data_IF_162703494381
#
_entry.id   IF_162703494381
#
_cell.length_a   1.000
_cell.length_b   1.000
_cell.length_c   1.000
_cell.angle_alpha   90.00
_cell.angle_beta   90.00
_cell.angle_gamma   90.00
#
_symmetry.space_group_name_H-M   'P 1'
#
loop_
_entity.id
_entity.type
_entity.pdbx_description
1 polymer ?
#
# COMPACT_ATOMS: atom_id res chain seq x y z
N UNK A 1 -2.42 15.69 20.92
CA UNK A 1 -3.48 16.35 20.98
C UNK A 1 -3.66 16.28 19.29
N UNK A 2 -4.02 15.54 18.12
CA UNK A 2 -4.22 15.59 17.30
C UNK A 2 -5.86 15.78 16.59
N UNK A 3 -5.73 16.80 16.94
CA UNK A 3 -7.54 17.40 15.99
C UNK A 3 -8.02 16.58 14.75
N UNK A 4 -8.82 16.28 14.07
CA UNK A 4 -8.98 16.51 12.53
C UNK A 4 -8.84 14.73 11.80
N UNK A 5 -9.73 13.55 11.93
CA UNK A 5 -9.84 12.66 11.21
C UNK A 5 -10.54 13.52 10.06
N UNK A 6 -10.32 13.57 9.20
CA UNK A 6 -10.96 13.99 7.91
C UNK A 6 -12.19 12.57 7.89
N UNK A 7 -13.55 13.08 7.73
CA UNK A 7 -14.19 11.75 7.29
C UNK A 7 -14.38 11.72 6.18
N UNK A 8 -13.84 11.03 5.53
CA UNK A 8 -13.88 10.37 4.22
C UNK A 8 -15.62 9.65 4.50
N UNK A 9 -16.39 10.09 3.82
CA UNK A 9 -17.62 9.60 3.70
C UNK A 9 -17.68 8.93 2.11
N UNK A 10 -17.52 7.72 1.89
CA UNK A 10 -17.34 6.28 1.04
C UNK A 10 -18.74 6.60 0.31
N UNK A 11 -19.50 7.03 -0.53
CA UNK A 11 -20.78 7.39 -0.99
C UNK A 11 -21.00 5.59 -1.11
N UNK A 12 -22.22 5.19 -0.42
CA UNK A 12 -22.70 3.65 -0.91
C UNK A 12 -23.17 3.23 -2.15
N UNK A 13 -22.87 2.62 -2.72
CA UNK A 13 -23.22 2.56 -3.77
C UNK A 13 -24.35 1.23 -3.56
N UNK A 14 -25.17 1.46 -3.89
CA UNK A 14 -26.74 1.13 -4.01
C UNK A 14 -26.51 -0.49 -4.75
N UNK A 15 -25.74 -1.41 -4.11
CA UNK A 15 -26.29 -2.95 -4.78
C UNK A 15 -27.28 -3.79 -4.08
N UNK A 16 -28.45 -3.93 -5.58
CA UNK A 16 -29.71 -4.76 -5.05
C UNK A 16 -28.95 -6.35 -4.98
N UNK A 17 -29.10 -6.93 -3.90
CA UNK A 17 -28.42 -8.58 -3.81
C UNK A 17 -27.68 -8.31 -2.87
N UNK A 18 -28.14 -9.18 -1.58
CA UNK A 18 -27.51 -9.43 -0.30
C UNK A 18 -26.20 -8.67 0.22
N UNK A 19 -26.37 -7.23 0.77
CA UNK A 19 -25.89 -6.45 1.49
C UNK A 19 -25.00 -7.60 2.57
N UNK A 20 -23.25 -7.82 1.61
CA UNK A 20 -22.53 -7.67 2.98
C UNK A 20 -22.44 -6.85 3.85
N UNK A 21 -22.82 -7.08 5.43
CA UNK A 21 -22.67 -6.89 6.27
C UNK A 21 -21.32 -6.91 6.66
N UNK A 22 -20.78 -6.11 6.75
CA UNK A 22 -19.82 -6.40 7.04
C UNK A 22 -19.40 -7.68 8.55
N UNK A 23 -18.91 -8.28 8.62
CA UNK A 23 -19.13 -9.48 9.43
C UNK A 23 -19.03 -8.84 11.00
N UNK A 24 -19.70 -9.16 11.85
CA UNK A 24 -19.69 -8.59 13.50
C UNK A 24 -18.18 -9.00 13.61
N UNK A 25 -17.33 -7.57 13.75
CA UNK A 25 -15.84 -6.98 14.55
C UNK A 25 -16.03 -8.60 15.30
N UNK A 26 -15.04 -9.22 15.91
CA UNK A 26 -14.80 -10.33 17.09
C UNK A 26 -14.81 -9.08 18.41
N UNK A 27 -15.44 -7.85 18.09
CA UNK A 27 -14.57 -7.07 19.29
C UNK A 27 -16.35 -6.25 19.35
N UNK A 28 -17.31 -6.35 19.00
CA UNK A 28 -18.58 -5.78 19.44
C UNK A 28 -18.31 -3.67 19.19
N UNK A 29 -17.77 -3.87 18.32
CA UNK A 29 -17.31 -2.35 18.35
C UNK A 29 -16.40 -1.68 19.38
N UNK A 30 -15.80 -2.73 20.12
CA UNK A 30 -14.36 -2.54 21.05
C UNK A 30 -13.46 -2.41 20.22
N UNK A 31 -12.70 -1.72 20.08
CA UNK A 31 -11.45 -1.42 19.44
C UNK A 31 -10.29 -2.31 20.50
N UNK A 32 -9.55 -3.34 20.29
CA UNK A 32 -8.97 -4.12 21.04
C UNK A 32 -7.75 -3.12 22.04
N UNK A 33 -7.75 -3.14 23.09
CA UNK A 33 -7.18 -1.73 24.33
C UNK A 33 -5.82 -1.75 24.34
N UNK A 34 -4.76 -3.10 23.59
CA UNK A 34 -3.80 -3.30 23.90
C UNK A 34 -3.16 -4.17 22.51
N UNK A 35 -1.74 -4.04 22.36
CA UNK A 35 -0.61 -5.23 21.62
C UNK A 35 -1.10 -6.61 22.06
N UNK A 36 -0.95 -6.43 23.45
CA UNK A 36 -0.93 -7.94 23.96
C UNK A 36 -2.53 -8.82 23.54
N UNK A 37 -3.43 -7.74 23.41
CA UNK A 37 -4.68 -8.54 23.36
C UNK A 37 -4.96 -9.01 21.67
N UNK A 38 -4.21 -8.29 20.75
CA UNK A 38 -4.32 -9.18 19.54
C UNK A 38 -3.18 -10.12 19.58
N UNK A 39 -1.89 -10.08 20.26
CA UNK A 39 -1.26 -11.08 20.26
C UNK A 39 -2.29 -12.18 20.79
N UNK A 40 -3.14 -12.13 22.00
CA UNK A 40 -3.48 -13.16 22.45
C UNK A 40 -4.93 -13.54 21.44
N UNK A 41 -5.15 -12.58 20.76
CA UNK A 41 -6.19 -13.69 19.88
C UNK A 41 -5.57 -14.40 18.90
N UNK A 42 -4.75 -13.93 18.12
CA UNK A 42 -3.69 -14.34 17.32
C UNK A 42 -2.99 -15.59 17.32
N UNK A 43 -2.80 -16.02 18.67
CA UNK A 43 -2.57 -17.34 18.98
C UNK A 43 -3.67 -18.40 19.23
N UNK A 44 -4.82 -18.12 19.56
CA UNK A 44 -5.71 -18.43 19.57
C UNK A 44 -6.31 -19.14 18.35
N UNK A 45 -7.16 -20.67 18.64
CA UNK A 45 -7.26 -21.25 17.63
C UNK A 45 -8.60 -20.45 16.42
N UNK A 46 -8.87 -19.17 16.33
CA UNK A 46 -10.32 -18.84 16.07
C UNK A 46 -9.55 -17.74 14.86
N UNK A 47 -8.53 -17.28 14.95
CA UNK A 47 -7.90 -16.20 13.84
C UNK A 47 -7.64 -16.90 12.79
N UNK A 48 -7.92 -17.45 11.47
CA UNK A 48 -7.44 -18.11 10.56
C UNK A 48 -7.95 -17.43 9.27
N UNK A 49 -8.35 -16.01 9.33
CA UNK A 49 -8.30 -14.90 8.10
C UNK A 49 -8.20 -13.55 8.39
N UNK A 50 -7.09 -13.52 8.35
CA UNK A 50 -6.12 -12.10 8.82
C UNK A 50 -5.99 -11.66 7.50
N UNK A 51 -6.73 -10.34 7.34
CA UNK A 51 -6.05 -9.50 6.10
C UNK A 51 -5.60 -8.23 5.97
N UNK A 52 -4.59 -7.59 5.60
CA UNK A 52 -3.80 -6.77 6.28
C UNK A 52 -3.79 -6.02 4.93
N UNK A 53 -3.82 -4.38 5.25
CA UNK A 53 -3.62 -3.02 4.12
C UNK A 53 -2.75 -2.65 4.46
N UNK A 54 -2.05 -2.46 3.89
CA UNK A 54 -0.66 -1.29 3.97
C UNK A 54 -0.32 -0.10 3.06
N UNK A 55 0.67 0.92 3.13
CA UNK A 55 1.19 1.66 2.43
C UNK A 55 2.73 1.91 2.47
N UNK A 56 3.62 3.03 2.02
CA UNK A 56 4.67 3.46 2.16
C UNK A 56 5.34 3.41 3.82
N UNK A 57 4.33 3.16 4.58
CA UNK A 57 4.43 3.38 6.07
C UNK A 57 5.77 1.79 6.03
N UNK A 58 5.32 1.14 6.03
CA UNK A 58 6.12 -0.27 5.96
C UNK A 58 7.55 -0.31 5.42
N UNK A 59 8.09 0.27 4.54
CA UNK A 59 8.88 0.57 3.14
C UNK A 59 9.92 1.80 3.64
N UNK A 60 9.07 2.74 4.58
CA UNK A 60 10.51 3.67 4.96
C UNK A 60 11.84 2.97 5.10
N UNK A 61 11.99 2.43 6.24
CA UNK A 61 12.88 1.26 7.10
C UNK A 61 13.71 0.73 6.07
N UNK A 62 13.36 0.38 4.76
CA UNK A 62 14.18 0.14 3.74
C UNK A 62 15.22 0.69 2.93
N UNK A 63 14.89 2.32 3.60
CA UNK A 63 15.05 3.41 2.87
C UNK A 63 14.67 3.90 1.32
N UNK A 64 13.52 3.41 0.92
CA UNK A 64 13.17 3.95 -0.18
C UNK A 64 12.60 5.51 0.07
N UNK A 65 12.74 6.92 -0.69
CA UNK A 65 12.03 7.77 -0.31
C UNK A 65 10.97 8.38 -0.24
N UNK A 66 10.28 8.28 0.48
CA UNK A 66 8.89 8.77 0.24
C UNK A 66 8.85 10.02 -0.51
N UNK A 67 7.58 9.92 -1.56
CA UNK A 67 7.27 10.81 -2.61
C UNK A 67 7.55 12.55 -1.75
N UNK A 68 7.00 12.43 -0.48
CA UNK A 68 6.38 13.88 0.20
C UNK A 68 8.11 14.46 0.64
N UNK A 69 8.86 14.04 1.41
CA UNK A 69 9.76 14.78 2.75
C UNK A 69 10.16 15.53 1.77
N UNK A 70 10.33 16.66 2.29
CA UNK A 70 10.95 18.10 1.90
C UNK A 70 12.56 18.13 1.82
N UNK A 71 13.40 17.31 2.43
CA UNK A 71 14.86 17.35 2.09
C UNK A 71 15.34 15.74 1.18
N UNK A 72 14.62 14.78 1.21
CA UNK A 72 14.78 13.92 -0.24
C UNK A 72 13.97 13.49 -1.05
N UNK A 73 12.67 14.14 -1.20
CA UNK A 73 11.59 13.70 -2.05
C UNK A 73 11.85 13.85 -3.32
N UNK A 74 11.47 12.70 -4.07
CA UNK A 74 11.79 12.76 -5.51
C UNK A 74 10.95 14.34 -6.15
N UNK A 75 9.93 15.00 -5.56
CA UNK A 75 9.52 16.28 -6.20
C UNK A 75 10.28 17.17 -5.93
N UNK A 76 11.47 17.35 -5.50
CA UNK A 76 13.09 18.13 -5.34
C UNK A 76 13.51 18.16 -6.54
N UNK A 77 13.39 17.17 -7.23
CA UNK A 77 14.25 17.13 -8.74
C UNK A 77 13.32 17.84 -9.38
N UNK A 78 11.88 17.73 -9.55
CA UNK A 78 11.22 18.11 -10.25
C UNK A 78 10.58 19.44 -10.44
N UNK A 79 11.23 20.47 -9.59
CA UNK A 79 11.69 21.68 -9.27
C UNK A 79 11.63 22.36 -11.21
N UNK A 80 11.94 22.28 -11.82
CA UNK A 80 12.41 22.28 -13.14
C UNK A 80 11.21 22.19 -14.12
N UNK A 81 10.18 21.39 -13.67
CA UNK A 81 9.33 21.01 -14.96
C UNK A 81 7.88 21.80 -14.39
N UNK A 82 8.46 22.55 -13.16
CA UNK A 82 6.92 23.71 -13.23
C UNK A 82 5.82 22.79 -13.18
N UNK A 83 5.53 21.88 -12.51
CA UNK A 83 4.56 21.14 -12.08
C UNK A 83 3.46 21.99 -11.79
N UNK A 84 1.48 21.61 -12.22
CA UNK A 84 0.55 22.38 -11.83
C UNK A 84 0.80 21.76 -9.92
N UNK A 85 0.86 20.56 -9.97
CA UNK A 85 0.87 20.35 -8.58
C UNK A 85 1.94 19.13 -8.10
N UNK A 86 2.34 18.85 -6.94
CA UNK A 86 3.28 17.43 -7.06
C UNK A 86 2.05 16.14 -7.29
N UNK A 87 1.25 16.18 -7.46
CA UNK A 87 0.52 14.90 -7.54
C UNK A 87 0.52 14.48 -9.37
N UNK A 88 0.59 15.72 -10.08
CA UNK A 88 0.38 15.65 -11.23
C UNK A 88 0.72 14.85 -12.76
N UNK A 89 2.18 14.86 -11.71
CA UNK A 89 3.41 13.16 -12.17
C UNK A 89 2.35 12.07 -12.28
N UNK A 90 1.65 11.85 -11.19
CA UNK A 90 0.84 10.89 -11.19
C UNK A 90 -0.72 10.30 -11.85
N UNK A 91 -1.41 11.65 -12.04
CA UNK A 91 -2.34 12.23 -13.09
C UNK A 91 -2.44 11.51 -14.70
N UNK A 92 -3.28 10.75 -14.75
CA UNK A 92 -3.57 10.28 -16.04
C UNK A 92 -3.57 11.11 -17.36
N UNK A 93 -4.45 12.27 -16.68
CA UNK A 93 -4.08 13.45 -17.92
C UNK A 93 -3.35 14.06 -18.05
N UNK A 94 -2.40 14.29 -17.10
CA UNK A 94 -1.12 15.15 -17.21
C UNK A 94 0.06 14.23 -18.08
N UNK A 95 0.08 12.98 -17.81
CA UNK A 95 0.79 11.62 -18.28
C UNK A 95 0.57 12.02 -20.01
N UNK A 96 -0.91 12.08 -20.47
CA UNK A 96 -0.96 11.97 -21.80
C UNK A 96 -0.36 13.45 -22.45
N UNK A 97 -0.51 14.73 -21.92
CA UNK A 97 0.33 15.90 -22.09
C UNK A 97 1.46 15.80 -22.24
N UNK A 98 2.00 15.97 -21.21
CA UNK A 98 3.32 15.67 -20.64
C UNK A 98 3.97 14.47 -19.86
N UNK A 99 4.87 13.50 -20.31
CA UNK A 99 4.79 11.91 -20.00
C UNK A 99 6.35 11.93 -19.16
N UNK A 100 6.83 12.94 -19.87
CA UNK A 100 8.31 13.30 -19.29
C UNK A 100 8.59 13.36 -17.92
N UNK A 101 7.85 13.97 -16.90
CA UNK A 101 8.17 14.02 -15.71
C UNK A 101 7.57 12.96 -15.18
N UNK A 102 6.96 11.67 -15.11
CA UNK A 102 6.93 10.35 -14.99
C UNK A 102 8.13 9.59 -15.38
N UNK A 103 8.50 9.55 -16.53
CA UNK A 103 9.63 9.03 -16.49
C UNK A 103 10.90 9.72 -16.05
N UNK A 104 11.41 10.38 -15.97
CA UNK A 104 12.39 10.90 -14.56
C UNK A 104 11.73 10.49 -13.75
N UNK A 105 10.90 10.28 -12.97
CA UNK A 105 10.33 9.46 -11.87
C UNK A 105 10.78 8.03 -11.89
N UNK A 106 10.33 7.48 -12.58
CA UNK A 106 10.13 6.19 -13.16
C UNK A 106 11.61 5.71 -13.25
N UNK A 107 13.03 6.44 -14.10
CA UNK A 107 14.05 5.60 -14.10
C UNK A 107 14.85 6.03 -12.52
N UNK A 108 14.29 7.00 -12.19
CA UNK A 108 15.20 7.09 -10.86
C UNK A 108 14.74 5.94 -9.89
N UNK A 109 13.62 5.63 -9.83
CA UNK A 109 13.11 4.57 -9.48
C UNK A 109 13.66 3.64 -9.38
N UNK A 110 13.60 3.15 -10.71
CA UNK A 110 14.57 1.85 -10.91
C UNK A 110 15.69 1.72 -10.88
N UNK A 111 16.14 2.91 -10.32
CA UNK A 111 17.57 2.70 -9.71
C UNK A 111 17.40 2.09 -8.08
N UNK A 112 16.48 1.67 -7.71
CA UNK A 112 16.20 1.22 -6.06
C UNK A 112 16.39 0.03 -6.09
N UNK A 113 17.27 -0.80 -7.17
CA UNK A 113 17.67 -2.46 -6.69
C UNK A 113 18.19 -2.51 -5.85
N UNK A 114 18.52 -2.14 -4.83
CA UNK A 114 18.90 -3.08 -3.90
C UNK A 114 18.36 -2.63 -2.52
N UNK A 115 17.00 -2.20 -2.48
CA UNK A 115 16.49 -2.87 -1.17
C UNK A 115 15.77 -3.57 -1.00
N UNK A 116 15.84 -4.07 -0.07
CA UNK A 116 15.31 -5.27 1.02
C UNK A 116 14.37 -4.82 1.93
N UNK A 117 13.60 -6.28 1.27
CA UNK A 117 11.89 -5.91 2.59
C UNK A 117 12.33 -5.57 4.10
N UNK A 118 11.41 -5.05 4.60
CA UNK A 118 11.70 -4.99 5.55
C UNK A 118 10.86 -5.81 7.19
N UNK A 119 11.00 -5.52 8.18
CA UNK A 119 10.21 -6.82 8.98
C UNK A 119 8.57 -6.49 9.12
N UNK A 120 8.11 -5.84 8.70
CA UNK A 120 7.19 -5.43 8.55
C UNK A 120 6.65 -6.74 6.97
N UNK A 121 7.53 -6.69 6.22
CA UNK A 121 6.95 -7.28 4.75
C UNK A 121 7.21 -8.68 5.14
N UNK A 122 8.46 -9.12 6.22
CA UNK A 122 8.27 -10.49 6.53
C UNK A 122 7.36 -10.88 7.57
N UNK A 123 6.50 -9.73 8.39
CA UNK A 123 5.88 -10.59 9.22
C UNK A 123 4.32 -10.71 8.42
N UNK A 124 4.29 -10.51 7.50
CA UNK A 124 3.22 -10.65 6.39
C UNK A 124 3.50 -11.94 6.03
N UNK A 125 4.74 -12.48 5.46
CA UNK A 125 4.94 -13.27 5.18
C UNK A 125 5.28 -14.63 6.19
N UNK A 126 5.10 -14.84 7.63
CA UNK A 126 5.33 -15.06 8.61
C UNK A 126 3.59 -15.25 8.85
N UNK A 127 2.88 -14.45 8.64
CA UNK A 127 1.50 -15.01 8.76
C UNK A 127 0.75 -15.61 7.73
N UNK A 128 1.57 -15.54 6.32
CA UNK A 128 0.85 -16.73 5.43
C UNK A 128 1.55 -17.86 5.75
N UNK A 129 2.53 -18.11 6.29
CA UNK A 129 3.48 -19.87 6.25
C UNK A 129 2.86 -20.19 7.69
N UNK A 130 1.93 -19.36 8.63
CA UNK A 130 1.08 -19.89 9.62
C UNK A 130 0.05 -20.09 9.57
N UNK A 131 -0.04 -20.10 7.86
CA UNK A 131 -1.69 -20.19 7.07
C UNK A 131 -3.03 -19.74 8.10
N UNK A 132 -2.39 -18.36 8.52
CA UNK A 132 -3.54 -17.70 8.96
C UNK A 132 -4.04 -16.23 7.65
N UNK A 133 -2.90 -15.96 6.92
CA UNK A 133 -2.74 -14.54 6.24
C UNK A 133 -4.04 -15.58 5.27
N UNK A 134 -5.41 -14.45 5.05
CA UNK A 134 -6.42 -14.53 3.89
C UNK A 134 -6.09 -13.27 2.63
N UNK A 135 -5.19 -12.12 2.89
CA UNK A 135 -5.04 -11.48 1.90
C UNK A 135 -4.35 -10.52 2.36
N UNK A 136 -3.48 -9.57 1.79
CA UNK A 136 -2.57 -9.05 1.76
C UNK A 136 -3.09 -7.76 0.87
N UNK A 137 -3.18 -6.47 1.08
CA UNK A 137 -3.06 -5.61 -0.07
C UNK A 137 -2.37 -4.36 0.44
N UNK A 138 -1.46 -4.20 -0.31
CA UNK A 138 -0.51 -3.10 -0.68
C UNK A 138 -1.11 -2.47 -1.48
N UNK A 139 -0.54 -0.81 -0.98
CA UNK A 139 -0.87 0.24 -2.00
C UNK A 139 0.65 0.85 -2.75
N UNK A 140 1.83 0.16 -2.20
CA UNK A 140 3.05 0.37 -2.52
C UNK A 140 3.46 -0.24 -3.76
N UNK A 141 4.30 0.02 -4.58
CA UNK A 141 4.42 -0.39 -6.00
C UNK A 141 6.34 -1.10 -6.27
N UNK A 142 6.60 -0.67 -5.40
CA UNK A 142 8.82 -1.05 -4.80
C UNK A 142 8.77 -2.60 -5.01
N UNK A 143 7.64 -3.41 -5.08
CA UNK A 143 7.82 -5.27 -5.05
C UNK A 143 8.46 -5.52 -4.15
N UNK A 144 8.42 -4.61 -3.08
CA UNK A 144 8.94 -5.69 -1.40
C UNK A 144 8.49 -6.85 -1.36
N UNK A 145 6.79 -6.84 -1.16
CA UNK A 145 6.09 -7.63 -0.61
C UNK A 145 6.45 -8.96 -1.80
N UNK A 146 6.58 -9.03 -3.03
CA UNK A 146 7.30 -10.10 -3.33
C UNK A 146 8.51 -10.52 -3.18
N UNK A 147 9.02 -9.71 -3.27
CA UNK A 147 10.89 -10.23 -2.65
C UNK A 147 10.49 -10.58 -1.48
N UNK A 148 9.70 -10.35 -0.49
CA UNK A 148 9.48 -11.31 0.92
C UNK A 148 9.42 -12.49 0.57
N UNK A 149 8.75 -12.89 -0.82
CA UNK A 149 8.71 -14.35 -1.41
C UNK A 149 6.39 -14.23 -0.67
N UNK A 150 5.90 -13.21 -0.77
CA UNK A 150 4.70 -13.39 -0.41
C UNK A 150 3.77 -13.74 -1.66
N UNK A 151 2.93 -15.05 -1.81
CA UNK A 151 2.68 -15.64 -2.26
C UNK A 151 1.53 -15.16 -3.39
N UNK A 152 1.72 -14.91 -4.75
CA UNK A 152 0.82 -14.19 -5.43
C UNK A 152 -0.61 -14.25 -5.75
N UNK A 153 -1.35 -15.50 -5.01
CA UNK A 153 -2.61 -15.62 -4.61
C UNK A 153 -3.07 -14.95 -3.09
N UNK A 154 -2.42 -14.66 -2.68
CA UNK A 154 -2.54 -13.61 -1.18
C UNK A 154 -2.23 -12.15 -1.07
N UNK A 155 -1.47 -11.68 -2.67
CA UNK A 155 -1.31 -10.25 -2.51
C UNK A 155 -2.07 -9.57 -3.77
N UNK A 156 -2.50 -8.41 -3.10
CA UNK A 156 -2.82 -7.47 -4.03
C UNK A 156 -2.47 -6.11 -4.33
N UNK A 157 -1.78 -5.96 -5.33
CA UNK A 157 -1.09 -5.22 -5.73
C UNK A 157 -2.11 -3.53 -6.04
N UNK A 158 -2.41 -3.18 -5.17
CA UNK A 158 -3.88 -1.62 -5.29
C UNK A 158 -3.95 -1.29 -6.34
N UNK A 159 -2.29 -0.57 -6.68
CA UNK A 159 -1.87 0.75 -7.46
C UNK A 159 -0.84 -0.33 -8.75
N UNK A 160 -0.85 -1.63 -8.49
CA UNK A 160 -0.33 -1.80 -9.63
C UNK A 160 1.54 -1.94 -9.39
N UNK A 161 2.05 -2.46 -10.03
CA UNK A 161 3.68 -2.37 -10.08
C UNK A 161 4.23 -2.25 -11.32
N UNK A 162 5.76 -2.00 -10.87
CA UNK A 162 6.73 -1.45 -12.34
C UNK A 162 7.59 -2.94 -12.95
N UNK A 163 6.81 -3.79 -12.74
CA UNK A 163 7.15 -5.03 -13.41
C UNK A 163 6.82 -5.25 -14.43
N UNK A 164 5.98 -4.35 -15.12
CA UNK A 164 4.97 -4.79 -16.57
C UNK A 164 4.46 -3.12 -16.75
N UNK A 165 4.58 -3.12 -18.17
CA UNK A 165 4.29 -1.41 -19.02
C UNK A 165 3.05 -2.17 -19.68
N UNK A 166 2.30 -1.60 -20.10
CA UNK A 166 1.89 -1.60 -21.36
C UNK A 166 1.48 -0.37 -22.09
N UNK A 167 1.41 -0.57 -23.36
CA UNK A 167 0.76 0.67 -24.19
C UNK A 167 -0.59 1.60 -23.99
N UNK A 168 -0.45 2.79 -23.46
CA UNK A 168 -1.63 3.36 -23.00
C UNK A 168 -2.64 3.47 -24.05
N UNK A 169 -2.68 3.05 -25.37
CA UNK A 169 -3.80 3.08 -26.12
C UNK A 169 -3.87 1.62 -26.84
N UNK A 170 -3.07 0.56 -26.56
CA UNK A 170 -3.43 -0.77 -26.80
C UNK A 170 -3.45 -2.03 -25.85
#
# INVERSE_FOLDING_TARGET
TYPNLIDIEIPMAQAQGDVLRPPKTMYNNKVPHSLMEIVEKLKGPHVKNVVTMVGAGISTAAGIPDFTSAACGLYSKMKDYKLPSNHAVFESTYFESNPEPLYVVLKESMLWKDFRPTKAHYFVKLLEDKGVLRRHYTQNIDGLDRQAGIASDKLIEAHGSLRTSHCSRC
#
